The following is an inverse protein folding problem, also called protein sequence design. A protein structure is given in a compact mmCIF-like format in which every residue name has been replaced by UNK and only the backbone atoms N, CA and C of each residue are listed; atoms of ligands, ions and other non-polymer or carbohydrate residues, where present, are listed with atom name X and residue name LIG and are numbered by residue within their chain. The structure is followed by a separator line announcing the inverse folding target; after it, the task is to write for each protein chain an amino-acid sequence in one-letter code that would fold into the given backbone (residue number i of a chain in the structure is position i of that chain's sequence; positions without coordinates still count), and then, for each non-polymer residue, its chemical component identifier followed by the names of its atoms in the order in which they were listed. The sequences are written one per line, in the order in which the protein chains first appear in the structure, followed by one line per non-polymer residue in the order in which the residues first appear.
data_IF_127913209632
#
_entry.id   IF_127913209632
#
_cell.length_a   1.000
_cell.length_b   1.000
_cell.length_c   1.000
_cell.angle_alpha   90.00
_cell.angle_beta   90.00
_cell.angle_gamma   90.00
#
_symmetry.space_group_name_H-M   'P 1'
#
loop_
_entity.id
_entity.type
_entity.pdbx_description
1 polymer ?
#
# COMPACT_ATOMS: atom_id res chain seq x y z
N UNK A 1 -2.60 -10.70 3.15
CA UNK A 1 -2.02 -9.79 3.11
C UNK A 1 -0.36 -10.41 2.23
N UNK A 2 -0.04 -11.27 2.71
CA UNK A 2 1.22 -11.89 2.67
C UNK A 2 1.69 -12.84 1.23
N UNK A 3 -0.12 -13.19 0.71
CA UNK A 3 0.06 -13.51 -1.14
C UNK A 3 0.15 -12.33 -1.59
N UNK A 4 -0.97 -10.87 -1.25
CA UNK A 4 -0.68 -10.02 -2.13
C UNK A 4 0.99 -9.08 -2.52
N UNK A 5 1.23 -9.20 -1.20
CA UNK A 5 2.87 -8.79 -1.76
C UNK A 5 3.60 -9.57 -2.04
N UNK A 6 3.26 -10.71 -2.07
CA UNK A 6 4.66 -12.03 -2.70
C UNK A 6 4.22 -12.27 -4.44
N UNK A 7 3.17 -12.46 -4.55
CA UNK A 7 2.98 -12.01 -6.04
C UNK A 7 3.58 -11.27 -7.00
N UNK A 8 4.24 -12.21 -7.42
CA UNK A 8 5.13 -11.54 -9.18
C UNK A 8 4.48 -11.25 -9.92
N UNK A 9 3.41 -11.89 -10.15
CA UNK A 9 2.65 -12.21 -11.78
C UNK A 9 1.64 -11.66 -11.74
N UNK A 10 1.32 -10.06 -10.83
CA UNK A 10 0.23 -9.95 -10.34
C UNK A 10 0.14 -8.75 -12.15
N UNK A 11 1.14 -8.36 -12.62
CA UNK A 11 0.58 -7.40 -14.01
C UNK A 11 0.40 -8.25 -15.18
N UNK A 12 0.30 -9.61 -14.76
CA UNK A 12 -0.03 -10.79 -16.02
C UNK A 12 -1.01 -11.08 -15.73
N UNK A 13 -1.68 -11.37 -14.75
CA UNK A 13 -3.05 -11.51 -14.30
C UNK A 13 -3.71 -10.84 -13.25
N UNK A 14 -4.45 -9.84 -14.12
CA UNK A 14 -5.12 -8.88 -13.39
C UNK A 14 -6.90 -8.86 -12.61
N UNK A 15 -7.03 -10.60 -13.00
CA UNK A 15 -8.09 -10.64 -12.18
C UNK A 15 -7.59 -11.26 -10.53
N UNK A 16 -6.37 -11.94 -10.93
CA UNK A 16 -6.28 -12.37 -9.48
C UNK A 16 -5.42 -11.45 -8.49
N UNK A 17 -4.80 -10.26 -8.98
CA UNK A 17 -4.48 -8.98 -8.72
C UNK A 17 -5.76 -8.34 -7.96
N UNK A 18 -6.80 -8.16 -8.80
CA UNK A 18 -8.07 -7.70 -7.82
C UNK A 18 -8.14 -8.41 -7.11
N UNK A 19 -8.62 -9.66 -6.89
CA UNK A 19 -9.01 -10.52 -5.90
C UNK A 19 -8.27 -10.14 -4.61
N UNK A 20 -6.95 -10.05 -5.17
CA UNK A 20 -5.97 -9.72 -3.66
C UNK A 20 -6.45 -9.12 -2.76
N UNK A 21 -6.03 -7.30 -3.91
CA UNK A 21 -6.62 -6.21 -3.43
C UNK A 21 -8.09 -6.59 -2.66
N UNK A 22 -9.16 -6.79 -3.62
CA UNK A 22 -10.22 -6.66 -2.80
C UNK A 22 -10.61 -7.80 -1.02
N UNK A 23 -9.05 -8.94 -1.14
CA UNK A 23 -9.23 -9.53 -0.07
C UNK A 23 -8.31 -8.47 1.19
N UNK A 24 -7.22 -7.78 0.37
CA UNK A 24 -6.54 -6.69 1.43
C UNK A 24 -7.38 -5.85 2.10
N UNK A 25 -8.33 -5.34 1.34
CA UNK A 25 -9.05 -4.06 1.60
C UNK A 25 -10.44 -4.66 2.69
N UNK A 26 -11.03 -5.92 2.62
CA UNK A 26 -12.04 -6.05 3.61
C UNK A 26 -10.97 -6.97 4.77
N UNK A 27 -9.73 -6.89 5.03
CA UNK A 27 -9.05 -7.38 5.88
C UNK A 27 -8.96 -6.01 6.30
N UNK A 28 -8.50 -5.06 6.10
CA UNK A 28 -8.14 -3.49 6.24
C UNK A 28 -9.33 -3.06 6.93
N UNK A 29 -10.62 -2.86 6.60
CA UNK A 29 -12.07 -2.49 6.90
C UNK A 29 -12.01 -2.79 8.37
N UNK A 30 -11.61 -3.97 8.44
CA UNK A 30 -12.22 -4.67 9.76
C UNK A 30 -10.98 -4.16 10.43
N UNK A 31 -9.69 -4.48 10.61
CA UNK A 31 -8.54 -3.76 11.00
C UNK A 31 -8.74 -2.15 11.72
N UNK A 32 -9.41 -1.72 10.62
CA UNK A 32 -9.26 0.47 10.90
C UNK A 32 -10.60 0.14 11.77
N UNK A 33 -11.29 -0.58 12.14
CA UNK A 33 -11.98 -0.24 13.42
C UNK A 33 -11.85 -0.06 14.73
N UNK A 34 -10.89 -0.74 14.83
CA UNK A 34 -10.14 -0.58 16.58
C UNK A 34 -8.73 -0.14 16.63
N UNK A 35 -7.92 0.87 17.53
CA UNK A 35 -6.56 1.25 17.66
C UNK A 35 -5.94 -0.13 17.44
N UNK A 36 -6.03 -1.30 18.32
CA UNK A 36 -5.33 -2.59 17.91
C UNK A 36 -4.97 -2.41 16.62
N UNK A 37 -6.22 -2.87 15.92
CA UNK A 37 -6.09 -2.87 14.84
C UNK A 37 -5.15 -2.38 13.96
N UNK A 38 -5.53 -0.79 13.78
CA UNK A 38 -4.51 0.21 13.66
C UNK A 38 -3.47 -0.16 13.31
N UNK A 39 -2.61 -0.45 14.85
CA UNK A 39 -1.67 -0.23 15.20
C UNK A 39 -0.58 -1.66 14.59
N UNK A 40 -1.94 -2.70 14.33
CA UNK A 40 -1.27 -3.94 13.79
C UNK A 40 -0.22 -3.37 12.46
N UNK A 41 -1.56 -2.66 11.40
CA UNK A 41 -0.96 -2.06 10.54
C UNK A 41 0.03 -1.32 10.41
N UNK A 42 -0.05 -0.37 11.41
CA UNK A 42 1.26 0.74 11.80
C UNK A 42 2.62 0.26 11.40
N UNK A 43 2.69 -1.38 12.28
CA UNK A 43 3.74 -1.79 12.45
C UNK A 43 3.93 -2.44 11.19
N UNK A 44 3.65 -2.83 9.94
CA UNK A 44 3.67 -3.14 9.22
C UNK A 44 4.81 -2.44 8.23
N UNK A 45 4.59 -0.87 8.43
CA UNK A 45 5.06 0.22 7.88
C UNK A 45 7.20 -0.27 8.15
N UNK A 46 7.25 -0.85 8.75
CA UNK A 46 8.50 -1.25 9.69
C UNK A 46 9.12 -2.29 9.06
N UNK A 47 8.35 -3.44 8.31
CA UNK A 47 8.74 -4.96 7.78
C UNK A 47 9.83 -4.71 6.79
N UNK A 48 10.94 -5.32 6.99
CA UNK A 48 11.81 -5.67 5.83
C UNK A 48 11.70 -6.06 4.35
N UNK A 49 10.40 -6.25 4.31
CA UNK A 49 10.05 -6.35 2.66
C UNK A 49 9.15 -5.04 2.15
N UNK A 50 9.86 -4.71 0.64
CA UNK A 50 9.24 -3.02 0.84
C UNK A 50 8.13 -2.50 0.34
N UNK A 51 7.85 -4.58 -0.71
CA UNK A 51 5.88 -4.19 -0.77
C UNK A 51 5.41 -3.70 0.50
N UNK A 52 5.53 -4.87 1.57
CA UNK A 52 4.31 -4.80 2.35
C UNK A 52 4.36 -3.36 3.32
N UNK A 53 5.77 -2.17 3.74
CA UNK A 53 6.07 -1.30 3.89
C UNK A 53 5.51 -0.28 2.84
N UNK A 54 5.19 -0.43 1.42
CA UNK A 54 4.40 0.15 1.03
C UNK A 54 2.93 0.35 0.83
N UNK A 55 2.12 -0.99 0.83
CA UNK A 55 0.79 -1.35 1.05
C UNK A 55 0.44 -0.30 2.62
N UNK A 56 0.98 -1.05 3.64
CA UNK A 56 0.98 -0.78 4.89
C UNK A 56 1.09 1.04 5.18
N UNK A 57 1.70 1.80 4.49
CA UNK A 57 1.97 3.30 4.84
C UNK A 57 0.79 3.71 3.73
N UNK A 58 0.30 3.20 2.92
CA UNK A 58 -0.67 3.79 1.87
C UNK A 58 -2.17 3.58 2.77
N UNK A 59 -2.20 2.60 3.94
CA UNK A 59 -3.54 2.48 4.25
C UNK A 59 -3.34 3.46 5.40
N UNK A 60 -2.16 3.70 6.64
CA UNK A 60 -1.77 4.24 7.20
C UNK A 60 -2.15 6.00 6.95
N UNK A 61 -1.71 6.00 5.85
CA UNK A 61 -2.51 7.56 5.17
C UNK A 61 -3.66 8.28 5.71
N UNK A 62 -4.54 7.17 5.66
CA UNK A 62 -5.81 7.17 5.71
C UNK A 62 -6.52 7.96 7.61
N UNK A 63 -5.28 7.54 8.25
CA UNK A 63 -5.52 8.09 9.43
C UNK A 63 -4.93 8.33 10.23
N UNK A 64 -3.39 8.14 9.93
CA UNK A 64 -2.21 9.14 10.95
C UNK A 64 -1.22 8.97 9.62
N UNK A 65 -1.63 10.40 8.88
CA UNK A 65 -0.63 10.91 7.68
C UNK A 65 0.75 11.18 8.00
N UNK A 66 1.11 12.01 9.61
CA UNK A 66 2.50 11.89 9.96
C UNK A 66 3.16 10.70 10.50
N UNK A 67 2.28 9.47 10.17
CA UNK A 67 3.22 8.37 10.95
C UNK A 67 3.65 7.78 9.57
N UNK A 68 2.83 7.97 8.26
CA UNK A 68 2.82 7.50 6.94
C UNK A 68 3.68 7.78 5.82
N UNK A 69 3.56 9.43 6.20
CA UNK A 69 4.14 10.14 5.09
C UNK A 69 6.05 9.94 5.08
N UNK A 70 6.52 9.86 6.12
CA UNK A 70 8.32 9.38 6.42
C UNK A 70 8.44 7.98 5.72
N UNK A 71 7.89 7.54 6.09
CA UNK A 71 7.66 6.13 5.42
C UNK A 71 8.03 6.03 4.10
N UNK A 72 6.25 6.39 3.03
CA UNK A 72 6.45 6.40 1.65
C UNK A 72 7.00 7.43 1.34
N UNK A 73 8.25 8.04 1.95
CA UNK A 73 9.05 9.12 1.54
C UNK A 73 9.94 8.68 1.26
N UNK A 74 10.55 7.63 2.02
CA UNK A 74 12.02 7.25 2.10
C UNK A 74 11.77 6.09 0.90
N UNK A 75 10.64 5.56 0.52
CA UNK A 75 10.48 4.64 -0.34
C UNK A 75 10.63 5.16 -1.76
N UNK A 76 10.08 6.25 -1.91
CA UNK A 76 10.15 7.01 -2.95
C UNK A 76 11.35 7.59 -3.27
N UNK A 77 12.45 7.83 -2.73
CA UNK A 77 13.35 8.72 -2.80
C UNK A 77 14.61 7.13 -2.76
N UNK A 78 13.92 6.01 -2.85
CA UNK A 78 15.18 4.72 -3.28
C UNK A 78 16.39 5.30 -3.90
N UNK A 79 17.16 4.86 -3.71
CA UNK A 79 18.43 5.49 -5.38
C UNK A 79 18.24 4.56 -6.27
N UNK A 80 17.54 3.21 -6.21
CA UNK A 80 17.07 2.56 -7.19
C UNK A 80 16.88 2.90 -8.38
N UNK A 81 17.42 2.99 -9.38
CA UNK A 81 16.75 4.13 -10.76
C UNK A 81 15.56 3.67 -11.15
N UNK A 82 15.17 2.09 -11.19
CA UNK A 82 13.69 1.63 -11.95
C UNK A 82 13.36 1.25 -10.86
N UNK A 83 12.80 1.38 -9.46
CA UNK A 83 12.45 0.82 -8.17
C UNK A 83 10.74 1.16 -8.76
N UNK A 84 10.13 0.23 -9.00
CA UNK A 84 8.57 0.33 -9.36
C UNK A 84 7.90 0.52 -7.50
N UNK A 85 8.08 0.61 -6.77
CA UNK A 85 7.91 0.55 -5.52
C UNK A 85 8.38 2.17 -5.31
N UNK A 86 9.38 2.69 -5.52
CA UNK A 86 9.33 4.20 -5.30
C UNK A 86 8.48 5.20 -6.20
N UNK A 87 8.41 4.22 -7.43
CA UNK A 87 7.06 5.23 -8.59
C UNK A 87 6.11 5.20 -8.04
N UNK A 88 5.13 3.97 -7.16
CA UNK A 88 4.57 4.09 -6.93
C UNK A 88 3.91 4.90 -5.19
N UNK A 89 5.34 4.89 -4.28
CA UNK A 89 5.15 5.95 -3.12
C UNK A 89 4.94 7.40 -3.83
N UNK A 90 5.73 7.70 -5.11
CA UNK A 90 5.32 9.00 -5.55
C UNK A 90 3.69 9.06 -5.79
N UNK A 91 3.67 8.18 -6.51
CA UNK A 91 1.91 9.01 -6.99
C UNK A 91 1.21 8.55 -5.99
N UNK A 92 1.72 7.64 -5.00
CA UNK A 92 0.40 7.36 -3.74
C UNK A 92 0.62 8.94 -3.05
N UNK A 93 2.20 9.73 -2.18
CA UNK A 93 1.71 11.27 -1.84
C UNK A 93 1.10 12.35 -3.06
N UNK A 94 1.55 11.96 -4.15
CA UNK A 94 0.17 12.95 -5.21
C UNK A 94 -0.91 13.02 -4.83
N UNK A 95 -0.98 11.80 -4.88
CA UNK A 95 -2.78 11.55 -5.20
C UNK A 95 -3.28 12.59 -4.01
N UNK A 96 -2.35 11.70 -2.66
CA UNK A 96 -3.03 11.72 -1.37
C UNK A 96 -3.19 13.76 -1.43
N UNK A 97 -1.79 13.96 -1.40
CA UNK A 97 -2.65 15.42 -1.74
C UNK A 97 -3.02 16.37 -2.76
N UNK A 98 -3.31 15.52 -3.70
CA UNK A 98 -4.23 15.78 -4.36
C UNK A 98 -6.13 15.68 -4.24
N UNK A 99 -6.12 15.29 -3.39
CA UNK A 99 -7.19 14.33 -2.87
C UNK A 99 -8.30 13.24 -3.49
N UNK A 100 -7.02 12.79 -4.26
CA UNK A 100 -7.67 11.62 -5.26
C UNK A 100 -7.21 10.88 -5.07
N UNK A 101 -6.41 10.21 -4.14
CA UNK A 101 -5.81 8.82 -3.53
C UNK A 101 -7.37 7.83 -3.31
N UNK A 102 -7.18 6.94 -4.16
CA UNK A 102 -8.17 5.65 -4.12
C UNK A 102 -7.51 4.58 -3.18
N UNK A 103 -8.05 4.11 -2.24
CA UNK A 103 -7.56 2.68 -1.92
C UNK A 103 -8.00 1.76 -2.65
N UNK A 104 -6.61 0.56 -2.80
CA UNK A 104 -6.71 -0.27 -3.45
C UNK A 104 -6.97 -0.45 -4.96
N UNK A 105 -6.14 0.22 -5.18
CA UNK A 105 -6.75 0.58 -7.22
C UNK A 105 -6.87 -0.60 -8.05
N UNK A 106 -7.72 -0.93 -8.61
CA UNK A 106 -8.19 -2.21 -9.41
C UNK A 106 -7.55 -1.79 -11.11
N UNK A 107 -6.69 -3.18 -11.19
CA UNK A 107 -6.17 -3.00 -12.76
C UNK A 107 -7.22 -3.09 -13.64
N UNK A 108 -7.16 -2.80 -15.06
CA UNK A 108 -8.59 -3.09 -16.50
C UNK A 108 -8.25 -4.44 -16.62
N UNK A 109 -9.48 -4.99 -17.25
CA UNK A 109 -9.76 -5.92 -17.66
C UNK A 109 -10.71 -7.00 -16.56
N UNK A 110 -11.14 -6.49 -15.24
CA UNK A 110 -11.49 -7.65 -14.44
C UNK A 110 -13.33 -6.87 -14.37
#
# INVERSE_FOLDING_TARGET
MADLVGDRGHRDNPRRWNRLVDEWLADLVVLEQSDEGRATVAALTDDPRPAVRLWSAGAVLFWDEDAARPTLTEIRDSPTRYDLHAITAKHTLLDFDAGTLVRGERLPGT
#
